data_IF_323464945209
#
_entry.id   IF_323464945209
#
_cell.length_a   1.000
_cell.length_b   1.000
_cell.length_c   1.000
_cell.angle_alpha   90.00
_cell.angle_beta   90.00
_cell.angle_gamma   90.00
#
_symmetry.space_group_name_H-M   'P 1'
#
loop_
_entity.id
_entity.type
_entity.pdbx_description
1 polymer ?
#
# COMPACT_ATOMS: atom_id res chain seq x y z
N UNK A 1 -11.30 7.05 5.64
CA UNK A 1 -10.11 6.73 5.59
C UNK A 1 -9.29 5.46 5.03
N UNK A 2 -8.43 6.33 4.54
CA UNK A 2 -7.37 4.79 3.72
C UNK A 2 -6.72 3.78 4.67
N UNK A 3 -6.34 4.97 6.21
CA UNK A 3 -5.04 4.15 6.71
C UNK A 3 -3.94 3.43 6.08
N UNK A 4 -3.76 2.27 6.16
CA UNK A 4 -2.35 2.14 5.60
C UNK A 4 -3.11 1.22 3.95
N UNK A 5 -3.93 1.45 3.71
CA UNK A 5 -4.62 0.39 2.17
C UNK A 5 -4.06 1.38 0.99
N UNK A 6 -3.32 2.71 1.13
CA UNK A 6 -2.52 3.44 0.77
C UNK A 6 -1.28 2.94 0.26
N UNK A 7 -0.65 2.27 0.72
CA UNK A 7 0.44 1.40 0.63
C UNK A 7 0.47 -0.09 -0.64
N UNK A 8 -0.43 -0.21 -0.82
CA UNK A 8 -0.73 -0.81 -2.32
C UNK A 8 -0.61 -0.28 -3.38
N UNK A 9 -0.83 1.20 -3.49
CA UNK A 9 -0.82 2.29 -4.69
C UNK A 9 0.15 2.77 -4.62
N UNK A 10 0.61 2.78 -3.23
CA UNK A 10 2.41 3.48 -3.18
C UNK A 10 3.33 2.48 -3.73
N UNK A 11 3.20 1.08 -3.42
CA UNK A 11 4.20 0.30 -4.12
C UNK A 11 3.85 -0.26 -5.87
N UNK A 12 2.56 0.17 -5.60
CA UNK A 12 2.35 0.42 -7.35
C UNK A 12 2.99 1.63 -7.79
N UNK A 13 3.12 2.78 -7.73
CA UNK A 13 3.64 4.07 -7.97
C UNK A 13 5.27 3.66 -8.40
N UNK A 14 5.67 2.84 -7.26
CA UNK A 14 7.33 2.77 -7.32
C UNK A 14 7.40 2.12 -8.49
N UNK A 15 6.42 1.35 -8.70
CA UNK A 15 6.76 -0.35 -9.75
C UNK A 15 6.47 0.64 -10.75
N UNK A 16 5.38 1.74 -11.18
CA UNK A 16 5.11 2.43 -12.55
C UNK A 16 6.43 3.20 -12.77
N UNK A 17 6.97 3.84 -11.45
CA UNK A 17 8.69 4.87 -11.70
C UNK A 17 9.74 3.39 -12.22
N UNK A 18 9.87 2.46 -12.09
CA UNK A 18 10.78 1.74 -12.42
C UNK A 18 10.60 1.41 -13.49
N UNK A 19 9.38 0.71 -14.53
CA UNK A 19 8.68 0.75 -16.00
C UNK A 19 9.39 1.94 -16.56
N UNK A 20 9.43 3.14 -16.11
CA UNK A 20 9.39 4.29 -16.87
C UNK A 20 11.42 4.22 -17.01
N UNK A 21 12.13 3.74 -15.98
CA UNK A 21 13.41 3.67 -15.87
C UNK A 21 13.63 4.93 -14.73
N UNK A 22 13.10 5.66 -14.19
CA UNK A 22 12.77 6.41 -13.50
C UNK A 22 13.36 6.54 -12.12
N UNK A 23 13.30 4.92 -11.72
CA UNK A 23 13.61 3.93 -10.47
C UNK A 23 13.78 3.00 -10.34
N UNK A 24 14.67 2.37 -9.25
CA UNK A 24 15.58 1.07 -9.40
C UNK A 24 14.83 0.29 -8.44
N UNK A 25 14.55 -1.28 -8.01
CA UNK A 25 13.97 -1.65 -7.38
C UNK A 25 15.66 -2.12 -6.06
N UNK A 26 16.29 -2.50 -6.92
CA UNK A 26 17.73 -2.25 -6.29
C UNK A 26 18.70 -1.17 -5.98
N UNK A 27 17.98 0.45 -6.30
CA UNK A 27 18.51 1.20 -6.06
C UNK A 27 18.86 1.48 -4.32
N UNK A 28 19.74 1.70 -3.56
CA UNK A 28 19.38 1.40 -2.23
C UNK A 28 19.26 2.87 -1.36
N UNK A 29 18.89 2.65 -0.05
CA UNK A 29 17.79 4.13 0.36
C UNK A 29 18.56 4.06 1.83
N UNK A 30 19.47 5.17 1.77
CA UNK A 30 19.57 5.43 3.36
C UNK A 30 18.86 6.47 4.24
N UNK A 31 18.33 6.41 5.27
CA UNK A 31 17.77 7.39 5.82
C UNK A 31 17.79 6.91 7.48
N UNK A 32 17.77 8.46 7.75
CA UNK A 32 18.16 8.74 9.63
C UNK A 32 17.26 7.76 10.56
N UNK A 33 17.83 7.94 11.77
CA UNK A 33 17.07 6.97 13.11
C UNK A 33 15.83 8.08 13.44
N UNK A 34 16.18 9.52 12.91
CA UNK A 34 15.10 10.37 13.65
C UNK A 34 13.52 9.98 12.43
N UNK A 35 13.49 9.76 11.44
CA UNK A 35 12.78 9.48 10.84
C UNK A 35 11.69 8.05 10.64
N UNK A 36 12.43 7.34 11.87
CA UNK A 36 11.76 5.89 12.18
C UNK A 36 10.40 6.41 13.12
N UNK A 37 9.12 5.93 12.38
CA UNK A 37 7.88 6.08 13.30
C UNK A 37 7.50 4.52 13.44
N UNK A 38 6.49 4.85 14.71
CA UNK A 38 5.62 3.32 14.69
C UNK A 38 5.48 2.54 14.12
N UNK A 39 5.51 1.50 14.42
CA UNK A 39 5.78 0.53 13.45
C UNK A 39 6.07 0.30 12.37
N UNK A 40 7.35 -0.14 12.37
CA UNK A 40 8.12 -0.12 11.36
C UNK A 40 9.56 -1.25 11.59
N UNK A 41 9.00 -2.59 11.36
CA UNK A 41 9.41 -3.95 12.20
C UNK A 41 10.63 -4.27 11.08
N UNK A 42 10.59 -3.56 9.90
CA UNK A 42 11.94 -4.28 8.72
C UNK A 42 12.65 -2.90 9.00
N UNK A 43 11.94 -1.65 8.40
CA UNK A 43 13.09 -0.68 8.05
C UNK A 43 13.38 0.21 9.68
N UNK A 44 12.83 0.41 10.95
CA UNK A 44 13.62 0.60 11.92
C UNK A 44 14.59 -0.10 12.05
N UNK A 45 14.97 -1.26 12.03
CA UNK A 45 16.40 -1.72 12.58
C UNK A 45 17.72 -1.20 11.38
N UNK A 46 17.10 -0.47 10.22
CA UNK A 46 18.07 -0.36 8.82
C UNK A 46 18.30 0.70 9.33
N UNK A 47 17.79 1.46 9.66
CA UNK A 47 18.08 3.20 9.97
C UNK A 47 19.43 4.26 10.32
N UNK A 48 20.08 4.82 10.17
CA UNK A 48 21.34 5.26 10.56
C UNK A 48 22.34 4.48 10.23
N UNK A 49 22.98 3.72 10.88
CA UNK A 49 23.97 3.15 10.46
C UNK A 49 23.73 1.52 10.27
N UNK A 50 22.17 1.16 10.02
CA UNK A 50 21.71 0.37 9.73
C UNK A 50 22.06 -0.44 8.26
N UNK A 51 22.66 0.42 7.52
CA UNK A 51 22.48 0.02 6.29
C UNK A 51 21.64 -0.01 4.96
N UNK A 52 20.67 0.69 5.58
CA UNK A 52 19.41 0.98 4.73
C UNK A 52 18.44 -0.31 4.13
N UNK A 53 17.78 0.03 2.86
CA UNK A 53 16.65 -0.81 2.21
C UNK A 53 17.20 -0.42 1.15
N UNK A 54 16.77 -1.46 -0.26
CA UNK A 54 16.36 -1.13 -1.30
C UNK A 54 15.25 -0.76 -1.42
N UNK A 55 15.09 -0.08 -2.57
CA UNK A 55 13.90 0.26 -3.09
C UNK A 55 12.65 -0.87 -2.93
N UNK A 56 12.92 -1.84 -3.26
CA UNK A 56 12.55 -3.16 -3.63
C UNK A 56 11.90 -3.72 -2.00
N UNK A 57 13.04 -3.75 -1.05
CA UNK A 57 12.76 -4.25 0.10
C UNK A 57 12.10 -3.15 0.97
N UNK A 58 12.10 -2.09 0.56
CA UNK A 58 11.27 -0.87 1.59
C UNK A 58 9.71 -1.44 0.55
N UNK A 59 9.34 -1.81 -0.74
CA UNK A 59 8.06 -2.13 -1.19
C UNK A 59 7.60 -3.23 -0.64
N UNK A 60 8.10 -4.45 -0.41
CA UNK A 60 8.39 -5.51 0.40
C UNK A 60 7.76 -5.29 1.96
N UNK A 61 8.13 -4.30 2.70
CA UNK A 61 7.93 -4.25 3.79
C UNK A 61 6.83 -3.22 4.01
N UNK A 62 6.39 -2.85 2.96
CA UNK A 62 5.53 -1.46 3.25
C UNK A 62 4.14 -2.33 2.73
N UNK A 63 3.99 -2.98 1.61
CA UNK A 63 3.29 -3.75 1.16
C UNK A 63 3.18 -5.26 2.41
N UNK A 64 4.02 -6.08 2.44
CA UNK A 64 3.62 -7.29 3.58
C UNK A 64 3.56 -7.44 4.87
N UNK A 65 4.38 -6.03 5.45
CA UNK A 65 4.06 -5.83 6.95
C UNK A 65 3.70 -5.07 7.42
N UNK A 66 3.11 -3.91 6.44
CA UNK A 66 2.94 -2.61 6.64
C UNK A 66 3.65 -1.72 7.33
N UNK A 67 4.94 -1.47 6.66
CA UNK A 67 5.90 -0.84 7.63
C UNK A 67 5.86 0.58 7.62
N UNK A 68 5.68 1.51 8.56
CA UNK A 68 5.79 2.87 7.97
C UNK A 68 6.48 3.50 7.89
N UNK A 69 7.68 3.26 8.39
CA UNK A 69 8.67 4.36 8.25
C UNK A 69 9.30 3.89 6.67
N UNK A 70 9.24 2.48 6.39
CA UNK A 70 9.44 1.93 4.61
C UNK A 70 8.32 3.15 3.59
N UNK A 71 6.60 3.17 4.18
CA UNK A 71 6.01 4.13 3.49
C UNK A 71 6.65 5.22 3.38
N UNK A 72 7.19 5.64 4.48
CA UNK A 72 7.37 6.97 4.54
C UNK A 72 8.42 7.57 3.87
N UNK A 73 9.76 6.65 3.66
CA UNK A 73 10.48 6.76 3.01
C UNK A 73 10.33 6.82 1.35
N UNK A 74 9.34 5.49 1.14
CA UNK A 74 9.24 5.92 -0.39
C UNK A 74 8.45 6.84 -1.33
N UNK A 75 7.65 7.18 -0.46
CA UNK A 75 6.85 9.11 -0.17
C UNK A 75 7.67 10.09 -0.61
N UNK A 76 9.02 10.04 0.48
CA UNK A 76 9.54 11.43 0.55
C UNK A 76 10.78 11.35 -0.73
N UNK A 77 10.90 10.34 -1.75
CA UNK A 77 11.53 10.20 -2.52
C UNK A 77 10.94 10.84 -3.97
N UNK A 78 9.81 10.76 -4.13
CA UNK A 78 9.27 11.11 -5.80
C UNK A 78 7.56 12.11 -4.95
N UNK A 79 7.87 13.00 -3.78
CA UNK A 79 7.37 14.43 -3.62
C UNK A 79 6.21 14.12 -2.96
N UNK A 80 6.37 13.13 -1.90
CA UNK A 80 5.41 12.67 -1.00
C UNK A 80 3.73 12.45 -1.25
N UNK A 81 2.94 12.65 -0.41
CA UNK A 81 2.31 12.42 -0.46
C UNK A 81 0.88 13.26 -1.84
N UNK A 82 1.80 14.75 -1.94
CA UNK A 82 0.97 15.54 -3.18
C UNK A 82 1.95 14.24 -4.71
N UNK A 83 2.70 14.18 -4.53
CA UNK A 83 3.59 13.07 -5.84
C UNK A 83 2.43 11.84 -5.75
N UNK A 84 2.29 11.36 -4.72
CA UNK A 84 0.88 10.02 -4.52
C UNK A 84 0.06 10.30 -5.24
N UNK A 85 -0.61 11.27 -4.73
CA UNK A 85 -1.98 11.99 -5.28
C UNK A 85 -1.97 11.88 -6.55
N UNK A 86 -0.66 12.93 -7.03
CA UNK A 86 -0.63 13.24 -8.73
C UNK A 86 -0.55 11.62 -9.79
N UNK A 87 -0.19 10.71 -8.94
CA UNK A 87 -0.23 9.34 -9.59
C UNK A 87 -1.46 8.83 -9.52
N UNK A 88 -1.99 9.01 -8.73
CA UNK A 88 -3.38 8.77 -8.66
C UNK A 88 -3.98 8.92 -9.60
N UNK A 89 -4.20 10.78 -9.87
CA UNK A 89 -4.69 11.54 -10.57
C UNK A 89 -4.59 10.47 -12.21
N UNK A 90 -2.89 10.29 -12.36
CA UNK A 90 -2.82 9.63 -13.70
C UNK A 90 -3.76 8.70 -14.07
N UNK A 91 -3.67 7.83 -13.18
CA UNK A 91 -4.98 6.72 -13.21
C UNK A 91 -6.30 6.90 -13.29
N UNK A 92 -6.58 8.25 -13.34
CA UNK A 92 -8.10 8.69 -13.62
C UNK A 92 -8.65 8.38 -12.31
N UNK A 93 -8.15 8.10 -11.03
CA UNK A 93 -9.15 8.10 -9.90
C UNK A 93 -8.79 9.43 -9.14
N UNK A 94 -9.74 10.44 -9.63
CA UNK A 94 -9.93 11.62 -8.86
C UNK A 94 -10.35 11.90 -7.67
N UNK A 95 -10.90 10.52 -6.84
CA UNK A 95 -11.32 10.77 -5.62
C UNK A 95 -10.53 10.78 -4.57
N UNK A 96 -9.52 9.43 -4.61
CA UNK A 96 -8.36 9.11 -3.79
C UNK A 96 -7.08 10.33 -3.63
N UNK A 97 -7.05 10.59 -2.21
CA UNK A 97 -5.92 11.30 -1.85
C UNK A 97 -5.32 11.10 -0.67
N UNK A 98 -4.20 11.73 -0.92
CA UNK A 98 -3.05 11.28 0.44
C UNK A 98 -3.06 12.58 0.57
N UNK A 99 -2.45 13.35 2.04
CA UNK A 99 -2.62 14.34 2.50
C UNK A 99 -1.07 14.58 3.54
N UNK A 100 -1.23 13.46 4.22
CA UNK A 100 -0.42 13.27 5.05
C UNK A 100 0.59 11.89 5.05
N UNK A 101 1.46 12.06 5.80
CA UNK A 101 2.56 10.46 6.34
C UNK A 101 2.07 9.83 7.64
N UNK A 102 2.93 8.72 7.94
CA UNK A 102 2.31 7.61 8.35
C UNK A 102 3.11 8.66 9.60
N UNK A 103 2.44 8.47 10.91
CA UNK A 103 1.28 7.87 11.48
C UNK A 103 0.44 8.86 11.54
N UNK A 104 0.59 9.74 10.86
CA UNK A 104 -0.42 11.40 11.16
C UNK A 104 -2.08 11.27 9.80
N UNK A 105 -1.92 10.50 9.42
CA UNK A 105 -2.81 10.11 7.96
C UNK A 105 -3.70 9.13 9.09
N UNK A 106 -3.76 8.44 10.17
CA UNK A 106 -4.61 7.81 10.31
C UNK A 106 -5.50 8.33 11.47
N UNK A 107 -5.53 9.28 11.40
CA UNK A 107 -6.45 10.26 12.35
C UNK A 107 -7.96 10.37 11.88
N UNK A 108 -7.93 10.01 10.77
CA UNK A 108 -9.65 9.60 10.17
C UNK A 108 -10.72 10.16 10.90
N UNK A 109 -10.79 12.09 11.32
CA UNK A 109 -11.71 12.57 12.17
C UNK A 109 -12.86 12.56 10.89
N UNK A 110 -13.57 12.40 11.59
CA UNK A 110 -15.01 12.61 11.48
C UNK A 110 -15.16 14.48 9.69
N UNK A 111 -15.93 13.93 9.24
CA UNK A 111 -15.52 15.14 8.05
C UNK A 111 -14.76 15.51 7.49
N UNK A 112 -13.60 14.74 7.83
CA UNK A 112 -11.96 15.51 6.88
C UNK A 112 -11.64 14.81 5.44
N UNK A 113 -11.65 15.35 5.14
CA UNK A 113 -11.70 14.91 3.89
C UNK A 113 -9.87 14.27 3.60
N UNK A 114 -9.05 14.77 4.16
CA UNK A 114 -7.67 13.77 3.84
C UNK A 114 -7.37 13.10 4.30
N UNK A 115 -6.26 12.14 3.21
CA UNK A 115 -6.18 11.05 3.32
C UNK A 115 -7.16 10.03 3.11
N UNK A 116 -8.33 10.08 2.16
CA UNK A 116 -9.46 9.38 2.07
C UNK A 116 -9.25 8.55 0.60
N UNK A 117 -10.24 7.29 0.42
CA UNK A 117 -11.05 6.99 -0.79
C UNK A 117 -12.67 7.09 -0.75
N UNK A 118 -12.95 6.40 -2.07
CA UNK A 118 -14.15 5.06 -1.76
C UNK A 118 -13.62 4.14 -2.32
N UNK A 119 -14.77 3.19 -1.91
CA UNK A 119 -14.46 1.57 -2.48
C UNK A 119 -14.38 1.55 -3.81
N UNK A 120 -14.73 2.39 -4.62
CA UNK A 120 -15.12 2.17 -5.93
C UNK A 120 -13.98 2.68 -6.79
N UNK A 121 -13.53 3.66 -5.88
CA UNK A 121 -12.29 4.48 -6.63
C UNK A 121 -10.91 3.86 -6.43
N UNK A 122 -10.94 3.40 -5.24
CA UNK A 122 -9.70 2.56 -4.87
C UNK A 122 -9.74 0.87 -5.59
N UNK A 123 -11.00 0.33 -5.77
CA UNK A 123 -11.09 -0.43 -6.63
C UNK A 123 -10.84 -0.62 -8.15
N UNK A 124 -11.00 0.46 -8.30
CA UNK A 124 -10.62 0.56 -10.08
C UNK A 124 -8.97 0.63 -10.21
N UNK A 125 -8.71 1.49 -9.05
CA UNK A 125 -6.92 1.98 -9.16
C UNK A 125 -6.49 0.81 -8.58
N UNK A 126 -7.03 -0.28 -8.15
CA UNK A 126 -5.78 -1.38 -8.07
C UNK A 126 -6.31 -2.40 -9.11
N UNK A 127 -7.61 -2.35 -9.72
CA UNK A 127 -7.71 -2.79 -10.87
C UNK A 127 -6.60 -3.02 -12.18
N UNK A 128 -6.52 -1.63 -11.97
CA UNK A 128 -5.55 -1.31 -13.23
C UNK A 128 -3.82 -1.62 -13.00
N UNK A 129 -3.72 -1.17 -11.35
CA UNK A 129 -2.19 -1.92 -10.93
C UNK A 129 -2.26 -3.70 -10.84
N UNK A 130 -3.12 -4.09 -10.35
CA UNK A 130 -2.63 -5.77 -9.83
C UNK A 130 -3.59 -6.64 -11.44
N UNK A 131 -4.47 -6.34 -12.00
CA UNK A 131 -4.99 -6.86 -12.91
C UNK A 131 -4.77 -6.26 -14.56
N UNK A 132 -4.37 -4.78 -14.52
CA UNK A 132 -4.71 -4.24 -15.85
C UNK A 132 -3.12 -4.19 -16.50
N UNK A 133 -3.44 -3.29 -17.25
CA UNK A 133 -1.81 -2.99 -17.66
C UNK A 133 -0.98 -1.60 -17.71
N UNK A 134 -1.39 -1.01 -16.09
CA UNK A 134 -0.86 -0.23 -16.00
C UNK A 134 0.83 0.38 -15.06
N UNK A 135 1.24 -1.51 -15.16
CA UNK A 135 2.52 -1.69 -14.81
C UNK A 135 2.56 -2.55 -15.96
N UNK A 136 4.00 -2.61 -16.40
CA UNK A 136 4.44 -3.93 -16.69
C UNK A 136 4.15 -5.47 -16.51
N UNK A 137 4.50 -6.44 -17.12
CA UNK A 137 4.07 -7.93 -16.81
C UNK A 137 4.78 -7.90 -15.50
N UNK A 138 6.05 -7.74 -15.52
CA UNK A 138 7.41 -8.06 -14.42
C UNK A 138 7.14 -7.55 -13.29
N UNK A 139 6.80 -5.78 -12.99
CA UNK A 139 6.17 -4.93 -12.10
C UNK A 139 4.95 -5.42 -11.25
N UNK A 140 4.31 -5.70 -11.79
CA UNK A 140 2.65 -6.35 -12.09
C UNK A 140 2.99 -7.48 -11.22
N UNK A 141 3.72 -8.52 -11.48
CA UNK A 141 4.47 -9.67 -10.77
C UNK A 141 5.00 -9.40 -9.52
N UNK A 142 6.08 -8.82 -9.15
CA UNK A 142 5.59 -8.14 -7.79
C UNK A 142 5.19 -7.68 -6.98
N UNK A 143 4.25 -6.85 -7.36
CA UNK A 143 3.20 -6.37 -6.63
C UNK A 143 2.15 -7.35 -6.27
N UNK A 144 1.94 -8.24 -7.19
CA UNK A 144 1.36 -9.47 -6.58
C UNK A 144 1.32 -10.28 -5.79
N UNK A 145 2.54 -10.54 -5.93
CA UNK A 145 4.10 -11.01 -5.22
C UNK A 145 3.79 -10.81 -3.92
N UNK A 146 4.45 -9.30 -3.26
CA UNK A 146 3.99 -8.70 -2.43
C UNK A 146 2.81 -8.20 -1.43
N UNK A 147 1.60 -8.41 -2.30
CA UNK A 147 0.57 -8.83 -1.67
C UNK A 147 -0.11 -10.35 -1.23
N UNK A 148 0.67 -11.03 -1.87
CA UNK A 148 -0.22 -12.50 -1.12
C UNK A 148 0.95 -12.55 -0.16
N UNK A 149 1.96 -11.90 -0.38
CA UNK A 149 3.26 -12.66 0.90
C UNK A 149 2.25 -11.11 2.30
N UNK A 150 1.68 -10.88 2.17
CA UNK A 150 0.63 -10.06 3.50
C UNK A 150 0.47 -10.79 4.90
N UNK A 151 0.76 -10.59 5.73
CA UNK A 151 0.74 -11.32 7.43
C UNK A 151 0.01 -10.68 7.80
N UNK A 152 -0.59 -9.24 7.28
CA UNK A 152 -1.42 -8.63 8.66
C UNK A 152 -3.12 -9.04 8.31
N UNK A 153 -3.18 -9.43 7.12
CA UNK A 153 -4.54 -9.95 6.64
C UNK A 153 -5.83 -11.21 6.57
N UNK A 154 -4.62 -12.11 8.01
CA UNK A 154 -4.94 -13.58 8.13
C UNK A 154 -6.78 -13.70 8.77
N UNK A 155 -7.14 -12.52 9.64
CA UNK A 155 -8.53 -12.63 10.28
C UNK A 155 -9.38 -11.74 9.21
N UNK A 156 -8.95 -11.41 8.25
CA UNK A 156 -10.32 -10.32 7.04
C UNK A 156 -10.86 -11.14 5.82
N UNK A 157 -10.63 -10.80 4.92
CA UNK A 157 -10.54 -11.47 3.63
C UNK A 157 -10.16 -12.88 3.30
N UNK A 158 -8.82 -13.27 3.85
CA UNK A 158 -8.27 -14.22 3.70
C UNK A 158 -9.20 -15.47 4.40
N UNK A 159 -9.51 -15.00 5.48
CA UNK A 159 -10.49 -15.78 6.69
C UNK A 159 -11.85 -16.07 5.60
N UNK A 160 -12.28 -15.40 4.79
CA UNK A 160 -13.49 -15.42 4.16
C UNK A 160 -13.47 -16.54 3.08
N UNK A 161 -12.26 -16.68 2.64
CA UNK A 161 -12.34 -17.56 1.47
C UNK A 161 -11.08 -18.99 1.30
N UNK A 162 -11.39 -19.85 2.26
CA UNK A 162 -10.30 -20.41 2.65
C UNK A 162 -10.06 -21.36 1.54
N UNK A 163 -8.81 -21.57 1.08
CA UNK A 163 -7.95 -22.29 -0.16
C UNK A 163 -7.85 -21.65 -1.35
N UNK A 164 -8.39 -20.32 -0.91
CA UNK A 164 -8.34 -19.51 -2.59
C UNK A 164 -6.62 -18.85 -1.98
N UNK A 165 -6.36 -18.43 -3.29
CA UNK A 165 -5.02 -17.85 -3.16
C UNK A 165 -5.40 -15.82 -3.03
N UNK A 166 -5.08 -15.73 -2.12
CA UNK A 166 -5.63 -14.11 -1.38
C UNK A 166 -4.34 -13.23 -2.00
N UNK A 167 -4.27 -11.99 -2.42
CA UNK A 167 -3.59 -10.91 -2.17
C UNK A 167 -4.03 -9.85 -1.76
N UNK A 168 -3.69 -9.11 -0.10
CA UNK A 168 -4.28 -8.16 0.20
C UNK A 168 -3.65 -6.87 0.89
N UNK A 169 -4.34 -6.07 1.51
CA UNK A 169 -3.86 -5.35 1.90
C UNK A 169 -4.84 -4.31 3.18
N UNK A 170 -4.31 -4.61 4.41
CA UNK A 170 -5.09 -4.22 5.09
C UNK A 170 -4.80 -2.47 5.54
N UNK A 171 -5.78 -2.19 5.99
CA UNK A 171 -5.45 -0.54 6.98
C UNK A 171 -6.32 -0.72 8.53
N UNK A 172 -5.71 0.14 9.27
CA UNK A 172 -6.12 -0.19 10.59
C UNK A 172 -5.44 1.36 11.36
N UNK A 173 -6.46 2.01 11.84
CA UNK A 173 -6.49 2.91 12.72
C UNK A 173 -7.49 2.47 14.07
N UNK A 174 -6.97 2.32 15.09
CA UNK A 174 -7.52 1.99 16.44
C UNK A 174 -8.34 3.30 17.21
N UNK A 175 -8.14 4.17 16.88
CA UNK A 175 -8.80 5.82 17.57
C UNK A 175 -9.80 5.84 16.82
N UNK A 176 -10.14 5.63 15.44
CA UNK A 176 -11.45 6.22 14.52
C UNK A 176 -12.27 4.33 14.71
N UNK A 177 -11.75 3.75 14.93
CA UNK A 177 -12.61 2.28 14.76
C UNK A 177 -12.55 1.91 13.42
N UNK A 178 -11.30 2.16 12.65
CA UNK A 178 -11.16 1.83 10.98
C UNK A 178 -10.32 0.48 11.20
N UNK A 179 -10.94 0.18 10.33
CA UNK A 179 -10.66 -1.67 9.90
C UNK A 179 -11.26 -1.89 8.37
N UNK A 180 -9.86 -1.81 7.47
CA UNK A 180 -9.99 -1.93 6.15
C UNK A 180 -9.27 -3.04 5.64
N UNK A 181 -9.58 -3.59 4.28
CA UNK A 181 -8.96 -4.49 3.74
C UNK A 181 -9.52 -4.42 2.25
N UNK A 182 -8.21 -4.67 1.64
CA UNK A 182 -8.75 -4.65 0.12
C UNK A 182 -8.13 -5.77 -0.82
N UNK A 183 -8.44 -6.20 -1.34
CA UNK A 183 -7.40 -7.52 -1.93
C UNK A 183 -7.99 -7.96 -3.39
N UNK A 184 -6.66 -8.89 -4.09
CA UNK A 184 -8.04 -9.68 -5.28
C UNK A 184 -7.46 -11.23 -4.75
N UNK A 185 -8.44 -11.47 -5.13
CA UNK A 185 -8.75 -13.24 -4.49
C UNK A 185 -8.64 -14.15 -6.04
N UNK A 186 -8.04 -15.17 -5.95
CA UNK A 186 -7.72 -15.67 -7.16
C UNK A 186 -8.89 -17.31 -6.91
N UNK A 187 -9.77 -17.52 -7.38
CA UNK A 187 -10.46 -19.02 -7.20
C UNK A 187 -9.69 -20.38 -7.29
N UNK A 188 -9.99 -21.27 -6.58
CA UNK A 188 -8.90 -22.64 -6.66
C UNK A 188 -9.47 -23.31 -8.16
N UNK A 189 -10.52 -22.85 -8.48
CA UNK A 189 -10.94 -23.81 -10.09
C UNK A 189 -10.64 -23.11 -11.03
N UNK A 190 -9.43 -22.27 -11.00
CA UNK A 190 -8.94 -21.62 -11.99
C UNK A 190 -9.86 -20.04 -12.57
N UNK A 191 -11.14 -19.59 -12.13
CA UNK A 191 -11.84 -18.97 -12.46
C UNK A 191 -11.35 -17.44 -12.49
N UNK A 192 -12.02 -16.18 -13.31
CA UNK A 192 -11.47 -15.07 -12.60
C UNK A 192 -10.99 -14.27 -11.72
N UNK A 193 -9.83 -14.04 -11.34
CA UNK A 193 -10.02 -13.29 -10.43
C UNK A 193 -10.96 -12.20 -9.43
N UNK A 194 -11.31 -12.30 -8.58
CA UNK A 194 -12.53 -11.08 -8.07
C UNK A 194 -11.68 -10.28 -7.24
N UNK A 195 -11.78 -8.96 -6.92
CA UNK A 195 -11.77 -7.64 -6.49
C UNK A 195 -12.37 -7.40 -5.26
N UNK A 196 -12.34 -7.16 -4.14
CA UNK A 196 -12.46 -6.35 -3.10
C UNK A 196 -12.16 -5.28 -2.24
N UNK A 197 -12.91 -4.73 -2.07
CA UNK A 197 -12.79 -3.33 -1.38
C UNK A 197 -13.49 -3.53 -0.55
N UNK A 198 -13.12 -3.19 1.35
CA UNK A 198 -13.81 -3.35 2.32
C UNK A 198 -13.13 -1.70 2.87
N UNK A 199 -14.21 -1.29 3.25
CA UNK A 199 -14.16 -0.08 4.20
C UNK A 199 -14.80 0.46 5.25
N UNK A 200 -14.38 -0.21 6.68
CA UNK A 200 -15.22 0.08 7.77
C UNK A 200 -14.51 1.11 8.76
N UNK A 201 -15.22 1.91 8.96
CA UNK A 201 -15.32 2.71 10.16
C UNK A 201 -16.28 2.94 11.17
N UNK A 202 -15.69 3.34 12.11
CA UNK A 202 -16.05 3.45 13.44
C UNK A 202 -17.06 2.58 14.13
N UNK A 203 -16.47 0.88 14.09
CA UNK A 203 -16.45 -0.13 14.44
C UNK A 203 -16.55 0.00 15.60
N UNK A 204 -16.93 -0.51 16.68
CA UNK A 204 -17.08 -0.57 18.27
C UNK A 204 -16.44 -2.00 18.34
#
# INVERSE_FOLDING_TARGET
ALASTFKLVLAGWMLALVDQGKERLDARVHYPATDVVAYSPVSGPRAGDGGGLTVGELCSATVSLSDNTAANVLLARHGGPAGFTAFVRSLGDEVTRLDRTEPALNEAAVGDPRDTTTPLAMQQTMQKLVLGNALSPISRAWLQRWLVETSTGDKRLRAGVPGWKVGDKTGTAGESGTANDIGVLWPQDGGAPVLVTCYLTRSK
#
